data_IF_047933586853
#
_entry.id   IF_047933586853
#
_cell.length_a   1.000
_cell.length_b   1.000
_cell.length_c   1.000
_cell.angle_alpha   90.00
_cell.angle_beta   90.00
_cell.angle_gamma   90.00
#
_symmetry.space_group_name_H-M   'P 1'
#
loop_
_entity.id
_entity.type
_entity.pdbx_description
1 polymer ?
#
# COMPACT_ATOMS: atom_id res chain seq x y z
N UNK A 1 3.37 -7.15 -17.13
CA UNK A 1 3.63 -7.96 -16.92
C UNK A 1 4.81 -9.27 -18.00
N UNK A 2 4.41 -8.73 -19.37
CA UNK A 2 5.52 -9.04 -20.34
C UNK A 2 7.02 -9.31 -20.33
N UNK A 3 7.18 -7.61 -20.28
CA UNK A 3 8.46 -7.10 -19.64
C UNK A 3 9.48 -8.01 -18.12
N UNK A 4 8.62 -8.35 -17.51
CA UNK A 4 8.91 -8.72 -16.22
C UNK A 4 8.97 -10.05 -16.03
N UNK A 5 8.75 -10.87 -16.66
CA UNK A 5 8.26 -12.48 -17.57
C UNK A 5 9.78 -11.91 -18.53
N UNK A 6 9.89 -11.50 -19.23
CA UNK A 6 11.18 -11.69 -20.52
C UNK A 6 12.37 -11.45 -19.40
N UNK A 7 12.62 -10.35 -18.88
CA UNK A 7 13.74 -10.14 -17.70
C UNK A 7 14.08 -11.34 -16.99
N UNK A 8 12.90 -12.09 -16.42
CA UNK A 8 13.46 -12.93 -15.33
C UNK A 8 13.55 -14.89 -15.78
N UNK A 9 13.38 -14.96 -17.72
CA UNK A 9 13.51 -15.96 -18.25
C UNK A 9 14.73 -15.88 -19.20
N UNK A 10 15.35 -14.70 -19.66
CA UNK A 10 16.41 -13.95 -20.26
C UNK A 10 17.79 -13.52 -19.71
N UNK A 11 17.38 -12.72 -18.58
CA UNK A 11 18.75 -12.11 -18.23
C UNK A 11 18.96 -12.97 -16.52
N UNK A 12 18.07 -13.48 -15.91
CA UNK A 12 18.06 -13.52 -14.45
C UNK A 12 17.90 -15.06 -14.21
N UNK A 13 18.16 -16.18 -15.38
CA UNK A 13 17.79 -17.73 -15.54
C UNK A 13 17.12 -18.16 -14.48
N UNK A 14 16.01 -17.43 -14.42
CA UNK A 14 15.26 -17.98 -13.40
C UNK A 14 15.35 -17.67 -11.81
N UNK A 15 16.03 -17.03 -11.39
CA UNK A 15 16.24 -17.03 -10.08
C UNK A 15 15.73 -15.58 -9.01
N UNK A 16 14.67 -16.05 -8.67
CA UNK A 16 13.91 -15.09 -7.95
C UNK A 16 14.30 -14.09 -6.87
N UNK A 17 15.60 -14.93 -5.91
CA UNK A 17 16.75 -14.17 -5.83
C UNK A 17 16.96 -12.77 -5.49
N UNK A 18 17.59 -12.61 -7.01
CA UNK A 18 18.57 -11.80 -8.01
C UNK A 18 17.54 -10.84 -7.95
N UNK A 19 16.14 -11.23 -8.64
CA UNK A 19 15.53 -10.44 -8.85
C UNK A 19 14.71 -9.14 -7.32
N UNK A 20 14.32 -9.94 -6.69
CA UNK A 20 14.34 -9.51 -5.28
C UNK A 20 15.28 -8.21 -4.56
N UNK A 21 16.82 -8.79 -4.78
CA UNK A 21 18.01 -8.04 -4.54
C UNK A 21 17.85 -6.68 -5.17
N UNK A 22 17.82 -6.72 -6.26
CA UNK A 22 17.55 -5.16 -7.16
C UNK A 22 16.34 -4.94 -6.67
N UNK A 23 15.28 -4.99 -6.77
CA UNK A 23 14.26 -4.31 -6.03
C UNK A 23 13.99 -3.92 -4.97
N UNK A 24 14.59 -4.82 -4.15
CA UNK A 24 15.12 -3.99 -2.61
C UNK A 24 15.98 -3.08 -2.37
N UNK A 25 17.11 -2.93 -3.17
CA UNK A 25 18.09 -2.30 -3.24
C UNK A 25 17.96 -0.88 -4.02
N UNK A 26 16.79 -0.89 -5.11
CA UNK A 26 15.92 -0.18 -5.91
C UNK A 26 15.06 0.93 -4.55
N UNK A 27 14.21 0.20 -4.10
CA UNK A 27 13.42 0.91 -2.95
C UNK A 27 14.54 1.60 -1.76
N UNK A 28 15.55 0.62 -1.05
CA UNK A 28 16.36 1.60 -0.24
C UNK A 28 16.80 2.69 -0.82
N UNK A 29 17.02 2.86 -2.06
CA UNK A 29 18.09 3.82 -2.55
C UNK A 29 16.68 4.97 -2.75
N UNK A 30 15.35 4.43 -3.20
CA UNK A 30 14.54 5.54 -3.23
C UNK A 30 13.77 6.09 -1.86
N UNK A 31 13.98 5.29 -0.57
CA UNK A 31 13.69 5.55 0.42
C UNK A 31 14.71 6.93 1.20
N UNK A 32 16.15 6.46 0.91
CA UNK A 32 17.31 7.30 0.95
C UNK A 32 17.13 8.43 0.66
N UNK A 33 16.77 8.63 -0.60
CA UNK A 33 16.91 10.02 -1.61
C UNK A 33 15.04 10.50 -1.09
N UNK A 34 14.59 9.57 -0.61
CA UNK A 34 13.13 10.35 -0.25
C UNK A 34 13.72 11.55 1.25
N UNK A 35 14.23 10.82 1.88
CA UNK A 35 14.70 11.23 3.43
C UNK A 35 15.34 12.37 3.29
N UNK A 36 16.30 12.26 1.98
CA UNK A 36 17.28 13.30 2.22
C UNK A 36 16.76 14.70 1.20
N UNK A 37 15.75 14.11 0.58
CA UNK A 37 15.68 15.28 -0.15
C UNK A 37 14.13 16.24 -0.38
N UNK A 38 13.53 15.21 0.32
CA UNK A 38 11.69 15.74 1.10
C UNK A 38 11.39 16.80 2.52
N UNK A 39 11.66 17.62 1.98
CA UNK A 39 11.22 18.45 3.44
C UNK A 39 10.39 17.75 4.24
N UNK A 40 10.62 17.35 5.55
CA UNK A 40 9.56 16.77 6.51
C UNK A 40 8.38 17.63 6.92
N UNK A 41 8.43 19.04 6.50
CA UNK A 41 7.31 20.15 6.77
C UNK A 41 6.83 20.24 5.00
N UNK A 42 5.46 19.61 4.76
CA UNK A 42 4.72 19.94 4.29
C UNK A 42 3.75 21.24 4.13
N UNK A 43 3.74 21.52 5.00
CA UNK A 43 2.78 22.94 6.00
C UNK A 43 3.38 23.31 6.91
N UNK A 44 3.55 24.95 6.71
CA UNK A 44 4.17 25.53 8.16
C UNK A 44 3.35 26.04 9.05
N UNK A 45 1.81 24.88 9.17
CA UNK A 45 1.02 24.83 10.45
C UNK A 45 1.04 24.01 11.05
N UNK A 46 1.83 22.55 10.40
CA UNK A 46 1.95 21.49 11.53
C UNK A 46 2.75 21.40 12.60
N UNK A 47 2.66 21.28 13.82
CA UNK A 47 3.73 21.33 14.56
C UNK A 47 4.66 20.68 14.25
N UNK A 48 5.71 21.07 14.79
CA UNK A 48 7.37 20.53 14.50
C UNK A 48 6.55 19.35 16.08
N UNK A 49 7.44 18.20 15.62
CA UNK A 49 7.79 16.97 16.14
C UNK A 49 8.87 17.13 17.18
N UNK A 50 9.31 18.35 17.59
CA UNK A 50 10.00 18.82 18.53
C UNK A 50 9.32 18.16 19.42
N UNK A 51 10.32 16.72 20.40
CA UNK A 51 9.80 16.44 21.93
C UNK A 51 9.24 14.77 21.95
N UNK A 52 8.74 14.28 20.39
CA UNK A 52 7.84 12.90 20.52
C UNK A 52 8.34 12.02 19.94
N UNK A 53 8.47 11.12 20.77
CA UNK A 53 9.18 9.90 20.53
C UNK A 53 8.37 8.99 19.09
N UNK A 54 8.85 8.80 18.08
CA UNK A 54 8.44 8.68 16.45
C UNK A 54 7.87 7.08 16.96
N UNK A 55 8.56 6.43 17.69
CA UNK A 55 8.46 5.20 17.81
C UNK A 55 6.53 5.09 18.68
N UNK A 56 6.40 6.34 20.10
CA UNK A 56 5.57 5.85 20.74
C UNK A 56 4.48 6.73 20.19
N UNK A 57 4.58 7.65 19.24
CA UNK A 57 3.59 8.51 18.31
C UNK A 57 2.66 7.62 17.63
N UNK A 58 3.45 6.63 16.97
CA UNK A 58 3.12 6.00 16.02
C UNK A 58 1.65 5.17 16.38
N UNK A 59 1.77 5.14 17.71
CA UNK A 59 1.13 4.41 18.65
C UNK A 59 0.04 4.94 19.82
N UNK A 60 0.09 6.39 19.77
CA UNK A 60 -0.72 7.05 20.67
C UNK A 60 -2.09 7.25 20.49
N UNK A 61 -2.62 6.45 21.11
CA UNK A 61 -4.13 6.57 21.15
C UNK A 61 -4.54 8.00 21.11
N UNK A 62 -4.30 8.81 21.51
CA UNK A 62 -4.68 10.34 21.49
C UNK A 62 -4.77 10.84 19.88
N UNK A 63 -4.12 9.93 19.29
CA UNK A 63 -4.10 10.29 17.39
C UNK A 63 -5.37 10.09 16.94
N UNK A 64 -5.67 8.57 17.37
CA UNK A 64 -7.36 7.93 16.89
C UNK A 64 -7.80 9.15 17.59
N UNK A 65 -8.51 9.22 18.96
CA UNK A 65 -9.46 10.26 19.57
C UNK A 65 -9.64 11.43 19.37
N UNK A 66 -8.24 11.88 18.60
CA UNK A 66 -8.33 13.46 17.76
C UNK A 66 -8.76 13.43 17.08
N UNK A 67 -8.66 12.55 16.09
CA UNK A 67 -9.38 11.41 14.64
C UNK A 67 -10.42 12.09 14.58
N UNK A 68 -11.11 11.37 16.05
CA UNK A 68 -12.41 10.32 15.83
C UNK A 68 -13.29 11.85 16.34
N UNK A 69 -12.43 12.70 17.05
CA UNK A 69 -13.26 13.86 17.55
C UNK A 69 -13.53 14.94 16.50
N UNK A 70 -12.11 14.90 15.47
CA UNK A 70 -12.19 15.92 14.42
C UNK A 70 -13.50 15.27 13.10
N UNK A 71 -13.74 14.41 13.27
CA UNK A 71 -14.32 13.66 12.25
C UNK A 71 -16.10 13.81 12.52
N UNK A 72 -16.25 13.61 14.32
CA UNK A 72 -17.56 13.90 14.95
C UNK A 72 -17.78 15.37 15.13
N UNK A 73 -17.24 16.46 15.07
CA UNK A 73 -17.11 17.46 15.36
C UNK A 73 -18.47 17.94 14.37
N UNK A 74 -19.00 18.52 14.90
CA UNK A 74 -20.34 19.14 14.06
C UNK A 74 -19.77 21.04 13.38
N UNK A 75 -19.96 20.50 12.28
CA UNK A 75 -19.98 21.76 11.39
C UNK A 75 -20.83 22.34 10.51
N UNK A 76 -20.83 23.46 10.26
CA UNK A 76 -22.69 23.88 9.73
C UNK A 76 -22.56 23.48 8.01
N UNK A 77 -23.62 23.17 7.72
CA UNK A 77 -23.60 22.36 6.42
C UNK A 77 -23.61 20.55 6.61
N UNK A 78 -23.78 20.20 5.35
CA UNK A 78 -23.96 18.89 4.89
C UNK A 78 -22.53 18.04 4.76
N UNK A 79 -21.62 18.76 5.38
CA UNK A 79 -20.06 18.27 5.46
C UNK A 79 -19.47 17.27 5.72
N UNK A 80 -20.41 17.41 7.35
CA UNK A 80 -20.02 16.51 7.69
C UNK A 80 -20.64 14.61 7.29
N UNK A 81 -21.59 15.03 6.62
CA UNK A 81 -21.83 13.59 6.06
C UNK A 81 -20.96 13.39 4.64
N UNK A 82 -20.87 14.42 4.16
CA UNK A 82 -19.50 14.10 2.83
C UNK A 82 -18.27 13.38 2.80
N UNK A 83 -18.01 13.97 4.68
CA UNK A 83 -16.20 13.74 5.24
C UNK A 83 -16.69 12.22 5.50
N UNK A 84 -17.82 11.74 6.45
CA UNK A 84 -18.33 10.53 6.73
C UNK A 84 -18.37 9.22 5.58
N UNK A 85 -19.00 9.89 4.51
CA UNK A 85 -18.95 9.09 3.02
C UNK A 85 -17.61 8.97 2.54
N UNK A 86 -17.01 9.75 2.71
CA UNK A 86 -15.59 9.43 1.97
C UNK A 86 -14.50 8.59 3.23
N UNK A 87 -14.99 8.87 4.00
CA UNK A 87 -13.72 7.91 4.48
C UNK A 87 -14.39 6.36 4.28
N UNK A 88 -15.63 6.17 4.69
CA UNK A 88 -16.00 4.96 4.71
C UNK A 88 -15.60 4.32 2.93
N UNK A 89 -15.95 4.89 2.12
CA UNK A 89 -15.50 4.80 0.58
C UNK A 89 -14.00 4.76 0.81
N UNK A 90 -13.06 5.29 1.39
CA UNK A 90 -11.76 4.86 1.36
C UNK A 90 -11.32 3.54 2.56
N UNK A 91 -11.80 3.49 3.20
CA UNK A 91 -12.44 2.23 4.06
C UNK A 91 -12.64 1.12 3.19
N UNK A 92 -13.66 0.79 2.30
CA UNK A 92 -13.57 -0.04 1.47
C UNK A 92 -13.01 -0.50 0.61
N UNK A 93 -12.40 0.71 -0.13
CA UNK A 93 -11.40 0.93 -1.00
C UNK A 93 -9.99 -0.43 -0.60
N UNK A 94 -9.88 0.35 0.72
CA UNK A 94 -8.94 -0.21 1.27
C UNK A 94 -8.52 -1.95 1.15
N UNK A 95 -10.05 -2.04 1.79
CA UNK A 95 -10.72 -3.79 1.81
C UNK A 95 -10.35 -4.31 0.55
N UNK A 96 -10.96 -3.65 -0.44
CA UNK A 96 -11.47 -4.14 -2.04
C UNK A 96 -9.71 -4.38 -2.75
N UNK A 97 -8.71 -3.99 -2.31
CA UNK A 97 -7.33 -3.66 -2.84
C UNK A 97 -6.61 -4.55 -1.72
N UNK A 98 -6.99 -5.15 -0.57
CA UNK A 98 -6.09 -6.30 -0.23
C UNK A 98 -6.83 -7.64 -0.55
N UNK A 99 -7.58 -7.91 -0.82
CA UNK A 99 -8.19 -8.93 -1.78
C UNK A 99 -7.54 -9.56 -2.59
N UNK A 100 -6.68 -8.78 -3.23
CA UNK A 100 -5.63 -9.47 -4.56
C UNK A 100 -4.85 -10.32 -3.63
N UNK A 101 -4.16 -9.79 -2.43
CA UNK A 101 -3.31 -10.61 -1.64
C UNK A 101 -3.69 -11.97 -0.92
N UNK A 102 -5.38 -11.82 -0.64
CA UNK A 102 -5.46 -13.06 0.20
C UNK A 102 -6.27 -13.80 -0.73
N UNK A 103 -7.12 -13.77 -2.04
CA UNK A 103 -6.82 -14.50 -3.16
C UNK A 103 -5.52 -15.58 -3.57
N UNK A 104 -3.86 -14.84 -3.51
CA UNK A 104 -3.04 -15.85 -3.76
C UNK A 104 -3.12 -16.92 -2.56
N UNK A 105 -2.59 -16.28 -1.19
CA UNK A 105 -3.13 -17.24 -0.21
C UNK A 105 -4.09 -18.45 -0.09
N UNK A 106 -5.28 -17.72 -0.40
CA UNK A 106 -6.56 -18.84 -0.49
C UNK A 106 -6.48 -19.65 -1.27
N UNK A 107 -5.97 -19.81 -3.02
CA UNK A 107 -5.62 -20.66 -3.83
C UNK A 107 -4.29 -21.64 -3.78
N UNK A 108 -3.21 -20.89 -3.18
CA UNK A 108 -2.05 -21.87 -2.83
C UNK A 108 -2.36 -22.55 -1.49
N UNK A 109 -3.73 -22.11 -0.88
CA UNK A 109 -3.44 -23.17 0.73
C UNK A 109 -4.75 -24.55 0.17
N UNK A 110 -5.71 -23.86 -0.75
CA UNK A 110 -7.19 -24.70 -1.78
C UNK A 110 -6.77 -25.57 -2.40
N UNK A 111 -6.04 -24.83 -3.35
CA UNK A 111 -5.46 -25.95 -4.49
C UNK A 111 -3.97 -26.26 -4.74
N UNK A 112 -3.17 -25.88 -3.65
CA UNK A 112 -1.80 -26.23 -3.66
C UNK A 112 -1.10 -25.71 -5.27
N UNK A 113 -1.56 -24.18 -5.63
CA UNK A 113 -1.09 -24.14 -6.64
C UNK A 113 0.41 -23.17 -6.43
N UNK A 114 1.44 -23.57 -7.02
CA UNK A 114 2.58 -23.34 -7.18
C UNK A 114 2.39 -21.48 -7.75
N UNK A 115 3.22 -20.51 -7.72
CA UNK A 115 3.43 -19.15 -8.19
C UNK A 115 3.17 -19.37 -9.88
N UNK A 116 3.52 -20.11 -10.02
CA UNK A 116 3.96 -20.51 -12.18
C UNK A 116 2.00 -20.42 -12.19
N UNK A 117 1.18 -21.14 -11.56
CA UNK A 117 0.01 -21.05 -12.10
C UNK A 117 -1.31 -20.27 -11.66
N UNK A 118 -0.54 -19.88 -10.04
CA UNK A 118 -1.13 -18.39 -9.52
C UNK A 118 -1.12 -17.19 -10.71
N UNK A 119 0.14 -16.89 -11.59
CA UNK A 119 1.07 -15.77 -12.38
C UNK A 119 -0.12 -16.42 -13.58
N UNK A 120 -0.09 -17.28 -14.38
CA UNK A 120 -0.93 -17.26 -15.41
C UNK A 120 -2.45 -17.02 -14.98
N UNK A 121 -3.41 -17.77 -14.30
CA UNK A 121 -4.30 -17.37 -14.02
C UNK A 121 -4.95 -16.11 -13.81
N UNK A 122 -3.75 -14.98 -13.22
CA UNK A 122 -3.98 -13.38 -12.88
C UNK A 122 -3.62 -12.61 -14.51
N UNK A 123 -2.47 -13.46 -15.10
CA UNK A 123 -2.76 -12.91 -16.25
C UNK A 123 -3.47 -13.42 -17.35
N UNK A 124 -4.48 -14.27 -17.30
CA UNK A 124 -5.74 -14.61 -17.72
C UNK A 124 -7.31 -14.05 -17.49
N UNK A 125 -7.59 -13.25 -15.77
CA UNK A 125 -7.93 -12.63 -15.46
C UNK A 125 -8.15 -11.50 -15.62
N UNK A 126 -6.52 -10.77 -15.89
CA UNK A 126 -6.15 -9.07 -16.54
C UNK A 126 -6.69 -9.25 -17.83
N UNK A 127 -6.44 -10.21 -18.80
CA UNK A 127 -6.97 -10.23 -20.24
C UNK A 127 -8.58 -10.01 -20.26
N UNK A 128 -9.24 -10.69 -19.32
CA UNK A 128 -10.50 -10.36 -19.71
C UNK A 128 -11.16 -9.13 -19.62
N UNK A 129 -10.28 -8.84 -18.70
CA UNK A 129 -11.08 -7.43 -17.69
C UNK A 129 -10.27 -6.25 -18.65
N UNK A 130 -9.91 -6.58 -19.86
CA UNK A 130 -9.65 -5.46 -21.02
C UNK A 130 -10.36 -5.86 -21.97
N UNK A 131 -11.01 -6.75 -22.48
CA UNK A 131 -12.15 -6.38 -23.10
C UNK A 131 -13.57 -6.06 -22.54
#
# INVERSE_FOLDING_TARGET
>A
IALGSYLFTSVFKGSYTILWIINTSLLILSVIYSTIVLKWQTNSRQRPLTGVNVFTDFFDKNHVIETFKTLTRRRPKFCTLHLWLLFTAMTLYVFQRDESHMSYLYTQRFFNWEVKEFSNFRTFQSSLFVI
#
